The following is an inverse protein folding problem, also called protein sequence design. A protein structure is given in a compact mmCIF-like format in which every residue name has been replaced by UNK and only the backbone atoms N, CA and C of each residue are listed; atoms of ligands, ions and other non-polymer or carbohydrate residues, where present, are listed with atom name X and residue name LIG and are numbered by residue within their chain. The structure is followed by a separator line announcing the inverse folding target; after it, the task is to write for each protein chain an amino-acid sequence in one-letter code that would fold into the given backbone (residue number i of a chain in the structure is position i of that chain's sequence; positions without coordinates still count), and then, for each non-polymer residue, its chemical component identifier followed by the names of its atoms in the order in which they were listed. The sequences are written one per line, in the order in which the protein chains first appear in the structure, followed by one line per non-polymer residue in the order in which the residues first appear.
data_IF_122882132683
#
_entry.id   IF_122882132683
#
_cell.length_a   1.000
_cell.length_b   1.000
_cell.length_c   1.000
_cell.angle_alpha   90.00
_cell.angle_beta   90.00
_cell.angle_gamma   90.00
#
_symmetry.space_group_name_H-M   'P 1'
#
loop_
_entity.id
_entity.type
_entity.pdbx_description
1 polymer ?
#
# COMPACT_ATOMS: atom_id res chain seq x y z
N UNK A 1 20.75 -11.79 -54.91
CA UNK A 1 19.37 -11.24 -54.82
C UNK A 1 18.87 -12.33 -54.38
N UNK A 2 18.38 -12.29 -52.55
CA UNK A 2 17.30 -13.53 -52.35
C UNK A 2 17.36 -14.62 -52.31
N UNK A 3 17.86 -15.13 -51.01
CA UNK A 3 17.39 -16.48 -50.33
C UNK A 3 16.72 -16.74 -49.44
N UNK A 4 15.84 -17.45 -48.94
CA UNK A 4 15.60 -18.54 -47.67
C UNK A 4 14.53 -19.26 -48.05
N UNK A 5 15.35 -20.67 -48.05
CA UNK A 5 14.57 -21.66 -47.61
C UNK A 5 14.73 -21.99 -45.77
N UNK A 6 14.08 -22.81 -45.53
CA UNK A 6 14.26 -23.70 -44.82
C UNK A 6 14.14 -23.24 -42.87
N UNK A 7 12.95 -23.73 -41.92
CA UNK A 7 13.06 -24.79 -41.26
C UNK A 7 13.57 -24.01 -39.60
N UNK A 8 12.55 -24.29 -39.02
CA UNK A 8 12.78 -24.12 -37.66
C UNK A 8 14.20 -24.65 -36.65
N UNK A 9 14.28 -23.26 -36.53
CA UNK A 9 15.39 -23.14 -34.94
C UNK A 9 15.46 -22.93 -34.22
N UNK A 10 15.74 -23.76 -33.02
CA UNK A 10 15.58 -23.39 -31.37
C UNK A 10 16.37 -22.81 -31.05
N UNK A 11 15.68 -20.84 -30.44
CA UNK A 11 16.12 -20.07 -30.23
C UNK A 11 15.90 -19.55 -28.67
N UNK A 12 17.29 -20.14 -27.95
CA UNK A 12 17.67 -19.85 -26.70
C UNK A 12 18.99 -18.43 -26.39
N UNK A 13 17.69 -17.08 -26.22
CA UNK A 13 18.82 -16.45 -25.11
C UNK A 13 17.78 -15.21 -24.30
N UNK A 14 18.33 -15.58 -23.19
CA UNK A 14 18.54 -14.70 -22.18
C UNK A 14 18.30 -13.11 -21.83
N UNK A 15 17.61 -12.71 -20.88
CA UNK A 15 17.35 -11.23 -20.26
C UNK A 15 17.39 -10.05 -21.06
N UNK A 16 16.51 -9.13 -20.86
CA UNK A 16 16.36 -8.21 -19.10
C UNK A 16 14.64 -8.19 -18.71
N UNK A 17 15.18 -8.06 -17.68
CA UNK A 17 13.51 -7.46 -16.92
C UNK A 17 13.09 -6.38 -17.22
N UNK A 18 12.06 -6.72 -17.99
CA UNK A 18 10.99 -6.01 -18.81
C UNK A 18 9.66 -6.08 -17.51
N UNK A 19 9.61 -5.17 -17.13
CA UNK A 19 8.05 -5.25 -16.02
C UNK A 19 6.95 -5.19 -17.00
N UNK A 20 6.62 -6.04 -17.23
CA UNK A 20 4.76 -6.00 -18.32
C UNK A 20 3.89 -5.62 -17.54
N UNK A 21 3.95 -3.94 -17.64
CA UNK A 21 2.45 -3.90 -17.00
C UNK A 21 1.70 -4.50 -17.74
N UNK A 22 0.57 -4.66 -16.69
CA UNK A 22 -0.46 -5.55 -17.01
C UNK A 22 -1.54 -4.88 -17.70
N UNK A 23 -1.72 -4.68 -18.80
CA UNK A 23 -2.90 -3.57 -19.01
C UNK A 23 -3.93 -4.48 -18.69
N UNK A 24 -5.03 -4.15 -17.16
CA UNK A 24 -6.06 -4.70 -16.92
C UNK A 24 -6.65 -4.43 -18.43
N UNK A 25 -6.60 -5.71 -18.91
CA UNK A 25 -8.11 -5.35 -19.74
C UNK A 25 -8.90 -5.96 -19.01
N UNK A 26 -10.23 -5.46 -18.71
CA UNK A 26 -11.48 -6.09 -18.30
C UNK A 26 -12.02 -6.76 -19.33
N UNK A 27 -11.55 -8.15 -19.27
CA UNK A 27 -12.15 -9.02 -19.95
C UNK A 27 -12.32 -10.32 -18.93
N UNK A 28 -13.92 -10.32 -18.41
CA UNK A 28 -14.11 -11.01 -17.88
C UNK A 28 -13.88 -12.59 -18.26
N UNK A 29 -13.22 -13.37 -17.37
CA UNK A 29 -12.99 -15.12 -17.68
C UNK A 29 -14.00 -15.75 -17.41
N UNK A 30 -14.68 -15.98 -18.72
CA UNK A 30 -15.84 -16.91 -18.62
C UNK A 30 -15.56 -18.31 -18.31
N UNK A 31 -15.98 -19.41 -17.01
CA UNK A 31 -16.09 -20.60 -17.08
C UNK A 31 -17.67 -21.18 -17.08
N UNK A 32 -18.37 -21.90 -17.85
CA UNK A 32 -19.60 -22.64 -17.34
C UNK A 32 -20.34 -21.46 -17.39
N UNK A 33 -20.27 -20.32 -17.88
CA UNK A 33 -21.35 -19.57 -17.96
C UNK A 33 -21.44 -18.12 -16.96
N UNK A 34 -20.50 -18.54 -16.14
CA UNK A 34 -20.00 -17.27 -14.62
C UNK A 34 -19.23 -16.54 -15.29
N UNK A 35 -19.86 -14.96 -15.50
CA UNK A 35 -19.12 -14.07 -15.82
C UNK A 35 -18.13 -13.75 -14.37
N UNK A 36 -16.33 -13.81 -14.35
CA UNK A 36 -15.80 -13.78 -13.43
C UNK A 36 -14.91 -12.07 -14.00
N UNK A 37 -14.86 -11.39 -13.13
CA UNK A 37 -13.74 -10.34 -14.05
C UNK A 37 -12.45 -10.53 -13.81
N UNK A 38 -11.73 -10.09 -14.98
CA UNK A 38 -10.48 -10.75 -15.39
C UNK A 38 -9.51 -10.33 -14.52
N UNK A 39 -9.63 -9.89 -13.49
CA UNK A 39 -9.00 -9.41 -11.79
C UNK A 39 -10.03 -9.77 -10.82
N UNK A 40 -10.58 -10.91 -10.43
CA UNK A 40 -10.98 -11.06 -8.77
C UNK A 40 -10.15 -10.30 -8.13
N UNK A 41 -8.68 -9.88 -8.32
CA UNK A 41 -7.65 -9.35 -6.73
C UNK A 41 -8.13 -8.21 -6.96
N UNK A 42 -7.73 -6.97 -7.90
CA UNK A 42 -7.69 -5.71 -8.31
C UNK A 42 -8.89 -4.67 -7.37
N UNK A 43 -9.59 -5.34 -6.66
CA UNK A 43 -10.56 -4.77 -5.42
C UNK A 43 -10.83 -5.64 -4.57
N UNK A 44 -10.18 -5.27 -3.62
CA UNK A 44 -9.92 -6.58 -2.81
C UNK A 44 -10.63 -5.30 -1.38
N UNK A 45 -10.72 -3.89 -1.74
CA UNK A 45 -11.44 -3.02 -0.64
C UNK A 45 -12.78 -3.60 -0.79
N UNK A 46 -13.39 -3.67 -2.20
CA UNK A 46 -15.15 -4.03 -2.08
C UNK A 46 -15.13 -5.76 -1.58
N UNK A 47 -13.93 -6.72 -1.96
CA UNK A 47 -14.01 -7.74 -0.91
C UNK A 47 -14.58 -7.79 0.83
N UNK A 48 -13.39 -6.97 0.91
CA UNK A 48 -13.43 -6.16 2.66
C UNK A 48 -15.44 -6.10 3.06
N UNK A 49 -15.98 -5.26 1.76
CA UNK A 49 -17.33 -4.88 2.18
C UNK A 49 -18.31 -5.41 2.02
N UNK A 50 -18.07 -6.77 1.01
CA UNK A 50 -19.11 -6.93 0.43
C UNK A 50 -19.03 -8.53 1.33
N UNK A 51 -18.11 -9.57 2.06
CA UNK A 51 -17.90 -10.78 2.37
C UNK A 51 -17.61 -10.27 3.71
N UNK A 52 -18.49 -10.99 4.66
CA UNK A 52 -18.87 -10.84 6.26
C UNK A 52 -17.47 -11.95 6.63
N UNK A 53 -16.85 -13.06 6.33
CA UNK A 53 -15.85 -13.51 6.81
C UNK A 53 -14.84 -12.57 6.72
N UNK A 54 -14.15 -12.20 5.58
CA UNK A 54 -12.99 -11.09 4.92
C UNK A 54 -13.02 -10.35 6.54
N UNK A 55 -14.19 -9.52 6.45
CA UNK A 55 -14.78 -8.23 7.24
C UNK A 55 -13.86 -9.08 8.91
N UNK A 56 -14.59 -10.01 9.03
CA UNK A 56 -13.95 -10.23 10.51
C UNK A 56 -12.99 -10.83 10.38
N UNK A 57 -11.95 -11.90 9.61
CA UNK A 57 -10.63 -12.06 9.71
C UNK A 57 -9.78 -10.44 9.81
N UNK A 58 -10.26 -9.47 9.12
CA UNK A 58 -9.66 -8.30 9.16
C UNK A 58 -9.53 -7.86 9.92
N UNK A 59 -10.73 -7.74 10.45
CA UNK A 59 -11.43 -6.42 11.67
C UNK A 59 -10.95 -7.40 13.61
N UNK A 60 -10.52 -8.51 13.07
CA UNK A 60 -9.87 -9.28 14.37
C UNK A 60 -8.61 -9.13 14.76
N UNK A 61 -7.51 -9.12 13.42
CA UNK A 61 -6.27 -8.98 13.58
C UNK A 61 -6.00 -6.76 13.55
N UNK A 62 -7.00 -6.68 13.03
CA UNK A 62 -6.55 -5.20 12.89
C UNK A 62 -6.94 -4.76 14.85
N UNK A 63 -7.90 -4.89 15.33
CA UNK A 63 -8.17 -4.76 16.70
C UNK A 63 -7.01 -5.50 17.34
N UNK A 64 -6.56 -6.68 17.21
CA UNK A 64 -5.50 -7.49 18.48
C UNK A 64 -4.55 -6.63 18.22
N UNK A 65 -3.65 -6.05 16.58
CA UNK A 65 -2.47 -5.40 16.79
C UNK A 65 -2.98 -4.23 17.40
N UNK A 66 -3.96 -3.26 17.27
CA UNK A 66 -4.08 -2.20 18.03
C UNK A 66 -3.90 -2.13 18.99
N UNK A 67 -3.90 -3.21 19.96
CA UNK A 67 -4.05 -3.24 21.57
C UNK A 67 -2.30 -3.38 21.77
N UNK A 68 -1.71 -3.47 20.88
CA UNK A 68 -0.21 -4.05 21.10
C UNK A 68 0.02 -2.42 21.43
N UNK A 69 0.71 -1.69 22.78
CA UNK A 69 1.73 -0.19 22.56
C UNK A 69 2.55 -0.16 21.39
N UNK A 70 3.19 1.09 21.41
CA UNK A 70 4.12 0.87 20.21
C UNK A 70 5.28 1.85 21.24
N UNK A 71 6.53 1.17 21.72
CA UNK A 71 7.23 1.62 22.57
C UNK A 71 8.62 1.97 22.11
N UNK A 72 9.53 3.45 21.59
CA UNK A 72 10.44 3.62 21.06
C UNK A 72 11.16 3.65 21.93
N UNK A 73 12.66 2.54 21.11
CA UNK A 73 13.77 2.19 22.07
C UNK A 73 14.75 3.41 21.48
N UNK A 74 15.46 3.90 22.58
CA UNK A 74 16.54 4.70 21.73
C UNK A 74 17.89 4.04 21.95
N UNK A 75 18.68 3.81 21.12
CA UNK A 75 20.16 2.99 21.12
C UNK A 75 21.05 4.13 21.85
N UNK A 76 21.38 3.64 23.43
CA UNK A 76 22.57 4.17 23.80
C UNK A 76 23.52 3.78 24.13
N UNK A 77 24.85 4.10 23.46
CA UNK A 77 25.65 3.36 23.26
C UNK A 77 26.13 1.72 22.97
N UNK A 78 25.36 0.51 24.04
CA UNK A 78 25.84 -0.82 23.34
C UNK A 78 24.01 -1.31 23.62
N UNK A 79 23.44 -0.53 24.59
CA UNK A 79 21.92 -1.20 25.04
C UNK A 79 20.95 -0.50 24.34
N UNK A 80 19.50 -1.21 23.88
CA UNK A 80 17.96 -0.58 23.58
C UNK A 80 17.78 -0.17 25.53
N UNK A 81 17.59 1.19 25.33
CA UNK A 81 16.45 1.59 26.42
C UNK A 81 15.36 2.53 26.10
N UNK A 82 13.93 1.53 27.02
CA UNK A 82 12.84 3.09 26.23
C UNK A 82 12.81 4.42 26.56
N UNK A 83 12.41 4.96 25.73
CA UNK A 83 12.49 6.67 25.35
C UNK A 83 11.00 6.86 25.24
N UNK A 84 10.31 6.94 26.52
CA UNK A 84 9.05 7.38 26.54
C UNK A 84 9.04 8.86 26.42
N UNK A 85 9.84 9.32 26.37
CA UNK A 85 9.84 11.34 26.17
C UNK A 85 10.37 11.39 24.73
N UNK A 86 10.83 10.66 23.95
CA UNK A 86 11.02 10.61 22.66
C UNK A 86 10.02 11.42 22.11
N UNK A 87 10.57 12.48 21.04
CA UNK A 87 9.55 13.21 19.88
C UNK A 87 8.74 12.01 19.39
N UNK A 88 9.03 11.14 18.71
CA UNK A 88 8.51 9.91 17.98
C UNK A 88 7.28 9.19 18.81
N UNK A 89 7.99 8.64 20.03
CA UNK A 89 6.85 8.23 21.37
C UNK A 89 5.77 9.04 21.21
N UNK A 90 5.93 10.58 21.62
CA UNK A 90 4.97 11.38 21.49
C UNK A 90 3.94 11.50 20.51
N UNK A 91 3.90 11.30 18.76
CA UNK A 91 3.93 11.38 17.90
C UNK A 91 3.01 10.16 17.83
N UNK A 92 3.80 9.08 18.10
CA UNK A 92 2.78 7.85 17.88
C UNK A 92 1.41 7.65 18.94
N UNK A 93 1.63 8.32 20.37
CA UNK A 93 0.68 8.34 21.27
C UNK A 93 -0.65 9.16 20.87
N UNK A 94 -0.26 10.93 20.51
CA UNK A 94 -1.11 11.12 19.86
C UNK A 94 -1.17 11.75 18.43
N UNK A 95 -1.45 10.96 17.78
CA UNK A 95 -1.12 10.93 16.01
C UNK A 95 -1.80 11.87 15.61
N UNK A 96 -2.90 12.54 15.51
CA UNK A 96 -3.70 13.52 15.19
C UNK A 96 -4.79 13.90 16.33
N UNK A 97 -5.99 14.95 16.23
CA UNK A 97 -6.93 15.62 17.00
C UNK A 97 -8.05 14.83 16.94
N UNK A 98 -8.24 14.24 15.92
CA UNK A 98 -9.36 13.62 15.58
C UNK A 98 -9.35 11.75 15.94
N UNK A 99 -8.09 11.34 16.08
CA UNK A 99 -8.05 10.07 16.25
C UNK A 99 -6.47 9.17 17.28
N UNK A 100 -6.89 8.39 18.02
CA UNK A 100 -5.91 7.95 19.09
C UNK A 100 -5.24 6.59 17.77
N UNK A 101 -4.15 6.94 18.96
CA UNK A 101 -2.62 5.67 18.50
C UNK A 101 -3.31 4.58 18.35
N UNK A 102 -4.42 4.34 19.25
CA UNK A 102 -5.28 2.67 18.36
C UNK A 102 -5.80 2.77 17.17
N UNK A 103 -6.45 3.94 16.76
CA UNK A 103 -7.19 3.96 15.71
C UNK A 103 -6.29 4.05 14.96
N UNK A 104 -5.37 4.76 14.44
CA UNK A 104 -4.25 4.64 13.80
C UNK A 104 -3.58 3.47 13.61
N UNK A 105 -3.37 2.62 14.06
CA UNK A 105 -2.74 1.43 14.25
C UNK A 105 -4.05 0.75 13.81
N UNK A 106 -5.31 0.15 14.01
CA UNK A 106 -6.01 -0.23 13.26
C UNK A 106 -6.17 -0.14 11.61
N UNK A 107 -6.60 1.43 11.54
CA UNK A 107 -6.45 1.83 10.35
C UNK A 107 -5.21 1.42 9.55
N UNK A 108 -4.42 1.88 9.66
CA UNK A 108 -2.88 1.19 8.96
C UNK A 108 -2.95 0.01 8.65
N UNK A 109 -3.09 -0.81 9.44
CA UNK A 109 -3.04 -2.46 9.70
C UNK A 109 -4.51 -2.84 8.83
N UNK A 110 -5.04 -2.17 8.79
CA UNK A 110 -6.65 -2.45 7.70
C UNK A 110 -6.38 -1.87 6.47
N UNK A 111 -5.70 -0.96 6.34
CA UNK A 111 -5.14 -0.89 5.23
C UNK A 111 -4.14 -2.13 4.42
N UNK A 112 -2.95 -2.23 5.04
CA UNK A 112 -2.48 -3.40 4.86
C UNK A 112 -2.83 -4.61 4.30
N UNK A 113 -3.89 -5.18 4.73
CA UNK A 113 -4.97 -6.36 4.84
C UNK A 113 -5.70 -6.55 3.69
N UNK A 114 -6.03 -5.24 3.29
CA UNK A 114 -6.93 -4.83 2.31
C UNK A 114 -6.71 -4.82 1.33
N UNK A 115 -5.62 -3.66 1.35
CA UNK A 115 -4.75 -3.29 0.29
C UNK A 115 -3.44 -3.70 -0.38
N UNK A 116 -2.77 -4.39 0.56
CA UNK A 116 -1.50 -4.46 0.74
C UNK A 116 -0.49 -3.75 0.81
N UNK A 117 -0.89 -2.36 0.46
CA UNK A 117 0.00 -1.07 0.84
C UNK A 117 -0.90 -0.04 2.28
N UNK A 118 -0.01 0.99 2.59
CA UNK A 118 -0.83 1.78 3.64
C UNK A 118 0.21 2.86 3.69
N UNK A 119 -0.69 4.01 2.73
CA UNK A 119 -0.07 5.48 3.04
C UNK A 119 -0.29 6.04 4.39
N UNK A 120 1.03 7.01 4.60
CA UNK A 120 0.43 8.31 5.83
C UNK A 120 0.87 9.64 4.99
N UNK A 121 0.20 10.52 5.24
CA UNK A 121 0.48 12.14 5.16
C UNK A 121 0.80 12.54 6.42
N UNK A 122 1.72 13.12 6.15
CA UNK A 122 2.49 13.56 7.80
C UNK A 122 2.24 14.81 7.07
N UNK A 123 2.07 16.08 8.27
CA UNK A 123 1.92 17.15 8.05
C UNK A 123 2.99 17.53 9.32
N UNK A 124 3.86 18.84 8.75
CA UNK A 124 5.27 18.89 10.06
C UNK A 124 4.80 20.26 10.15
N UNK A 125 5.20 20.43 11.66
CA UNK A 125 5.43 21.91 12.19
C UNK A 125 6.21 23.08 11.21
N UNK A 126 6.61 24.20 11.74
CA UNK A 126 7.00 25.51 11.40
C UNK A 126 8.51 24.90 11.47
N UNK A 127 9.13 24.08 12.30
CA UNK A 127 10.09 23.78 13.33
C UNK A 127 10.51 22.23 12.27
N UNK A 128 9.72 21.70 11.16
CA UNK A 128 10.40 20.71 10.51
C UNK A 128 9.64 19.18 11.27
N UNK A 129 9.66 19.28 12.83
CA UNK A 129 9.08 18.30 13.15
C UNK A 129 7.82 17.61 12.81
N UNK A 130 7.70 16.63 12.87
CA UNK A 130 6.78 15.87 12.39
C UNK A 130 5.93 16.33 13.72
N UNK A 131 4.03 16.72 13.02
CA UNK A 131 2.95 16.88 14.22
C UNK A 131 2.00 16.50 13.94
N UNK A 132 1.51 15.84 12.91
CA UNK A 132 0.60 15.11 12.80
C UNK A 132 0.68 14.40 11.49
N UNK A 133 0.27 12.53 11.69
CA UNK A 133 -0.06 11.62 10.82
C UNK A 133 -1.15 11.53 10.54
N UNK A 134 -1.74 11.41 9.34
CA UNK A 134 -3.21 10.65 8.61
C UNK A 134 -2.88 10.02 7.44
N UNK A 135 -3.75 8.68 8.00
CA UNK A 135 -3.72 7.52 7.35
C UNK A 135 -4.47 7.64 6.16
N UNK A 136 -4.04 7.48 5.08
CA UNK A 136 -4.55 8.04 3.90
C UNK A 136 -5.58 6.64 3.50
N UNK A 137 -6.04 6.71 2.55
CA UNK A 137 -6.69 5.78 1.58
C UNK A 137 -6.23 5.35 0.03
N UNK A 138 -5.43 3.61 0.36
CA UNK A 138 -4.55 3.26 -1.08
C UNK A 138 -5.23 3.49 -2.04
N UNK A 139 -6.43 3.27 -2.62
CA UNK A 139 -7.85 3.16 -3.03
C UNK A 139 -7.27 4.23 -4.18
N UNK A 140 -7.03 5.70 -3.39
CA UNK A 140 -7.25 7.15 -3.94
C UNK A 140 -5.40 7.35 -4.05
N UNK A 141 -4.34 6.76 -3.93
CA UNK A 141 -3.23 7.01 -3.91
C UNK A 141 -2.70 6.39 -5.11
N UNK A 142 -2.01 7.51 -6.19
CA UNK A 142 -1.14 6.73 -7.30
C UNK A 142 0.02 6.59 -7.37
N UNK A 143 0.86 6.22 -7.70
CA UNK A 143 2.68 6.27 -7.77
C UNK A 143 2.96 6.81 -8.96
N UNK A 144 3.55 7.38 -9.44
CA UNK A 144 3.98 7.94 -10.52
C UNK A 144 5.63 7.77 -10.33
N UNK A 145 5.89 6.53 -11.34
CA UNK A 145 7.45 6.98 -12.12
C UNK A 145 7.95 7.81 -11.69
N UNK A 146 9.39 7.68 -11.36
CA UNK A 146 10.31 8.64 -11.36
C UNK A 146 11.08 8.28 -12.76
N UNK A 147 12.31 9.09 -12.68
CA UNK A 147 13.54 8.81 -13.95
C UNK A 147 14.17 7.74 -13.55
N UNK A 148 14.58 7.03 -12.80
CA UNK A 148 15.48 6.27 -12.55
C UNK A 148 14.66 4.72 -11.57
N UNK A 149 13.91 4.51 -12.43
CA UNK A 149 13.09 3.02 -11.97
C UNK A 149 12.18 3.24 -10.65
N UNK A 150 12.52 4.41 -9.92
CA UNK A 150 12.33 4.39 -8.08
C UNK A 150 10.72 5.15 -8.15
N UNK A 151 9.83 5.11 -7.40
CA UNK A 151 8.69 6.16 -7.34
C UNK A 151 9.11 7.39 -7.23
N UNK A 152 8.72 8.51 -8.25
CA UNK A 152 8.96 9.86 -7.77
C UNK A 152 7.94 10.68 -6.80
N UNK A 153 6.74 10.33 -7.04
CA UNK A 153 6.02 10.90 -6.39
C UNK A 153 4.46 9.97 -6.12
N UNK A 154 3.58 10.64 -5.25
CA UNK A 154 2.46 9.89 -4.65
C UNK A 154 1.51 10.74 -5.12
N UNK A 155 0.43 10.72 -5.80
CA UNK A 155 -0.67 11.64 -5.89
C UNK A 155 -1.41 11.26 -5.14
N UNK A 156 -2.50 11.91 -4.16
CA UNK A 156 -3.99 11.78 -3.38
C UNK A 156 -5.09 12.49 -3.91
N UNK A 157 -5.94 11.57 -4.73
CA UNK A 157 -7.20 12.10 -5.48
C UNK A 157 -8.34 11.34 -5.43
N UNK A 158 -9.43 11.58 -5.48
CA UNK A 158 -10.64 10.24 -6.11
C UNK A 158 -9.52 10.86 -7.73
N UNK A 159 -10.12 9.53 -7.96
CA UNK A 159 -10.14 9.60 -9.83
C UNK A 159 -10.75 10.60 -10.73
N UNK A 160 -10.22 11.50 -11.24
CA UNK A 160 -10.60 12.65 -11.76
C UNK A 160 -10.67 13.90 -11.14
N UNK A 161 -10.52 14.21 -9.81
CA UNK A 161 -10.09 15.38 -9.60
C UNK A 161 -8.15 16.32 -10.38
N UNK A 162 -8.10 16.36 -11.22
CA UNK A 162 -6.94 16.91 -11.84
C UNK A 162 -7.66 18.24 -12.19
N UNK A 163 -6.30 18.74 -10.45
CA UNK A 163 -6.29 20.14 -10.07
C UNK A 163 -6.01 21.10 -11.56
N UNK A 164 -7.09 21.83 -11.82
CA UNK A 164 -6.76 22.94 -12.85
C UNK A 164 -6.01 23.91 -12.30
#
# INVERSE_FOLDING_TARGET
MRERVGRWIAGQKSLPGRFVEYETSAGTCSWGGLQIPADPYSDYGRLFRVHVWTYVCIRTLTMATATIPIMVQTKRKDAWEDDPNSPLQRILDDVNPEMTSFGFQEATMGYLKAFGNAFWYMIRDRGGRPAELWPMRPDMVKAKPGTDRMIGSYEYGPEGSATT
#
